data_IF_259149773269
#
_entry.id   IF_259149773269
#
_cell.length_a   1.000
_cell.length_b   1.000
_cell.length_c   1.000
_cell.angle_alpha   90.00
_cell.angle_beta   90.00
_cell.angle_gamma   90.00
#
_symmetry.space_group_name_H-M   'P 1'
#
loop_
_entity.id
_entity.type
_entity.pdbx_description
1 polymer ?
#
# COMPACT_ATOMS: atom_id res chain seq x y z
N UNK A 1 -44.50 -11.99 -21.08
CA UNK A 1 -43.78 -10.81 -20.28
C UNK A 1 -42.96 -11.47 -19.48
N UNK A 2 -41.28 -11.60 -19.95
CA UNK A 2 -39.97 -12.18 -19.52
C UNK A 2 -39.97 -10.90 -18.90
N UNK A 3 -39.88 -11.12 -17.16
CA UNK A 3 -39.59 -10.12 -16.33
C UNK A 3 -37.62 -11.07 -16.04
N UNK A 4 -36.93 -9.92 -16.36
CA UNK A 4 -35.79 -10.02 -16.60
C UNK A 4 -35.19 -9.89 -14.88
N UNK A 5 -34.44 -11.08 -15.12
CA UNK A 5 -33.67 -11.33 -13.52
C UNK A 5 -32.14 -9.99 -13.37
N UNK A 6 -33.11 -8.86 -13.03
CA UNK A 6 -32.33 -7.83 -12.70
C UNK A 6 -31.08 -8.53 -11.21
N UNK A 7 -30.16 -9.06 -11.85
CA UNK A 7 -29.24 -9.48 -10.54
C UNK A 7 -28.83 -7.93 -9.87
N UNK A 8 -29.09 -7.82 -8.93
CA UNK A 8 -28.88 -6.63 -7.77
C UNK A 8 -27.60 -6.23 -8.49
N UNK A 9 -27.19 -4.77 -8.49
CA UNK A 9 -26.02 -4.70 -9.08
C UNK A 9 -25.37 -3.48 -7.71
N UNK A 10 -24.51 -4.56 -7.52
CA UNK A 10 -23.59 -4.10 -6.36
C UNK A 10 -22.46 -2.39 -6.78
N UNK A 11 -22.71 -1.68 -5.69
CA UNK A 11 -21.61 -0.55 -5.79
C UNK A 11 -20.42 -1.07 -5.44
N UNK A 12 -19.47 -0.15 -5.79
CA UNK A 12 -18.20 -0.33 -5.94
C UNK A 12 -17.43 -0.83 -4.78
N UNK A 13 -17.98 -0.45 -3.26
CA UNK A 13 -17.82 -0.41 -2.06
C UNK A 13 -18.31 -1.75 -1.55
N UNK A 14 -19.19 -2.43 -2.43
CA UNK A 14 -19.98 -4.06 -1.90
C UNK A 14 -19.51 -5.07 -2.65
N UNK A 15 -19.90 -6.33 -2.50
CA UNK A 15 -19.86 -7.37 -3.10
C UNK A 15 -21.38 -7.82 -2.83
N UNK A 16 -20.93 -8.97 -4.07
CA UNK A 16 -22.98 -9.49 -3.62
C UNK A 16 -22.15 -10.73 -3.23
N UNK A 17 -23.16 -11.37 -2.27
CA UNK A 17 -23.63 -12.79 -1.50
C UNK A 17 -24.92 -12.84 -1.53
N UNK A 18 -25.10 -14.48 -1.76
CA UNK A 18 -26.18 -14.92 -1.39
C UNK A 18 -27.54 -12.83 -1.94
N UNK A 19 -27.34 -13.05 -3.44
CA UNK A 19 -28.30 -12.35 -3.83
C UNK A 19 -28.36 -11.13 -3.13
N UNK A 20 -27.57 -10.61 -2.37
CA UNK A 20 -27.82 -9.22 -1.37
C UNK A 20 -26.02 -8.83 -1.61
N UNK A 21 -26.43 -7.21 -1.63
CA UNK A 21 -24.70 -6.65 -1.30
C UNK A 21 -24.50 -6.25 -0.14
N UNK A 22 -23.22 -6.99 0.16
CA UNK A 22 -22.22 -6.69 1.66
C UNK A 22 -21.52 -5.38 1.50
N UNK A 23 -21.46 -5.01 2.16
CA UNK A 23 -20.28 -3.97 2.49
C UNK A 23 -19.07 -4.61 2.41
N UNK A 24 -17.79 -4.18 0.99
CA UNK A 24 -16.66 -4.81 1.70
C UNK A 24 -15.55 -3.62 3.08
N UNK A 25 -14.59 -4.20 3.44
CA UNK A 25 -13.87 -3.55 4.05
C UNK A 25 -12.97 -2.24 3.67
N UNK A 26 -13.01 -1.30 4.18
CA UNK A 26 -12.64 0.06 3.64
C UNK A 26 -10.64 -0.23 4.14
N UNK A 27 -10.04 0.99 3.40
CA UNK A 27 -8.38 1.32 3.68
C UNK A 27 -8.00 0.82 5.14
N UNK A 28 -7.44 -0.04 5.80
CA UNK A 28 -6.42 -0.36 6.90
C UNK A 28 -7.60 -1.02 7.42
N UNK A 29 -8.45 -2.02 6.96
CA UNK A 29 -9.26 -3.03 7.54
C UNK A 29 -9.06 -4.22 6.32
N UNK A 30 -9.15 -5.13 6.95
CA UNK A 30 -9.38 -6.59 6.40
C UNK A 30 -10.80 -7.04 6.97
N UNK A 31 -11.35 -8.53 6.16
CA UNK A 31 -12.63 -9.01 6.14
C UNK A 31 -12.33 -9.78 7.84
N UNK A 32 -13.05 -9.36 8.53
CA UNK A 32 -13.24 -10.60 9.95
C UNK A 32 -14.46 -11.88 9.73
N UNK A 33 -15.24 -11.60 9.23
CA UNK A 33 -16.37 -12.01 8.87
C UNK A 33 -17.77 -11.22 7.97
N UNK A 34 -17.88 -12.31 6.84
CA UNK A 34 -18.65 -12.33 5.88
C UNK A 34 -20.15 -11.90 6.14
N UNK A 35 -21.29 -11.35 5.69
CA UNK A 35 -22.39 -10.38 5.92
C UNK A 35 -23.35 -12.20 5.68
N UNK A 36 -23.65 -11.99 6.92
CA UNK A 36 -25.28 -12.78 7.16
C UNK A 36 -26.78 -12.28 6.64
N UNK A 37 -27.77 -12.69 5.99
CA UNK A 37 -29.11 -12.02 5.37
C UNK A 37 -29.66 -10.81 6.90
N UNK A 38 -28.99 -11.18 7.98
CA UNK A 38 -29.26 -10.25 8.99
C UNK A 38 -28.44 -9.26 9.38
N UNK A 39 -26.83 -9.37 8.79
CA UNK A 39 -25.59 -8.93 9.64
C UNK A 39 -25.11 -8.26 8.39
N UNK A 40 -24.47 -7.12 8.57
CA UNK A 40 -23.65 -6.96 7.05
C UNK A 40 -21.90 -7.43 7.48
N UNK A 41 -21.53 -7.32 6.79
CA UNK A 41 -19.74 -7.74 6.77
C UNK A 41 -19.60 -7.13 8.05
N UNK A 42 -18.37 -7.46 8.75
CA UNK A 42 -17.76 -7.55 9.67
C UNK A 42 -15.97 -7.35 9.38
N UNK A 43 -15.41 -6.01 9.79
CA UNK A 43 -14.12 -5.60 9.14
C UNK A 43 -13.22 -5.80 10.74
N UNK A 44 -11.74 -5.49 10.39
CA UNK A 44 -11.39 -5.07 11.33
C UNK A 44 -9.66 -4.53 11.59
N UNK A 45 -9.12 -3.88 12.04
CA UNK A 45 -7.71 -3.05 11.32
C UNK A 45 -6.87 -4.22 11.11
N UNK A 46 -6.23 -3.70 10.06
CA UNK A 46 -4.78 -4.33 10.06
C UNK A 46 -3.24 -4.32 10.72
N UNK A 47 -2.62 -5.20 11.30
CA UNK A 47 -1.80 -5.33 12.24
C UNK A 47 -0.75 -4.11 11.52
N UNK A 48 0.12 -3.36 12.45
CA UNK A 48 1.06 -2.56 12.68
C UNK A 48 1.96 -2.53 11.71
N UNK A 49 2.49 -4.20 10.93
CA UNK A 49 3.33 -4.22 9.78
C UNK A 49 2.55 -4.47 8.69
N UNK A 50 1.67 -3.95 8.24
CA UNK A 50 0.49 -5.08 7.17
C UNK A 50 -0.62 -3.39 6.86
N UNK A 51 -0.52 -3.24 5.64
CA UNK A 51 -1.68 -2.20 5.09
C UNK A 51 -2.58 -3.02 4.19
N UNK A 52 -3.51 -2.40 3.74
CA UNK A 52 -4.63 -2.30 2.41
C UNK A 52 -5.37 -1.08 2.20
N UNK A 53 -4.80 -1.12 0.84
CA UNK A 53 -5.11 0.39 0.35
C UNK A 53 -6.40 1.02 -0.32
N UNK A 54 -6.88 -0.51 -0.58
CA UNK A 54 -8.49 -0.15 -0.93
C UNK A 54 -10.08 -1.54 -0.50
N UNK A 55 -11.15 -1.04 -1.17
CA UNK A 55 -12.03 -2.01 -0.27
C UNK A 55 -11.57 -2.99 -0.86
N UNK A 56 -11.79 -4.32 0.23
CA UNK A 56 -11.17 -5.54 0.26
C UNK A 56 -12.23 -6.40 1.03
N UNK A 57 -12.17 -7.80 0.21
CA UNK A 57 -12.87 -9.01 0.79
C UNK A 57 -11.85 -9.86 1.47
N UNK A 58 -11.00 -9.50 1.65
CA UNK A 58 -10.20 -10.27 2.03
C UNK A 58 -9.93 -10.51 3.69
N UNK A 59 -9.60 -11.95 4.18
CA UNK A 59 -9.35 -12.04 5.30
C UNK A 59 -7.83 -11.69 5.90
N UNK A 60 -6.89 -11.46 5.25
CA UNK A 60 -5.44 -10.54 5.40
C UNK A 60 -5.09 -9.28 5.03
N UNK A 61 -4.40 -8.69 5.36
CA UNK A 61 -3.54 -7.30 5.03
C UNK A 61 -2.46 -8.13 4.33
N UNK A 62 -1.99 -6.76 3.64
CA UNK A 62 -0.70 -7.14 2.49
C UNK A 62 0.66 -6.72 3.43
N UNK A 63 1.27 -7.47 3.75
CA UNK A 63 2.83 -7.10 4.86
C UNK A 63 3.46 -5.60 4.51
N UNK A 64 3.85 -5.31 5.37
CA UNK A 64 4.71 -3.87 4.64
C UNK A 64 5.99 -4.79 4.02
N UNK A 65 7.08 -3.82 3.83
CA UNK A 65 8.47 -4.28 3.47
C UNK A 65 8.76 -4.05 4.91
N UNK A 66 10.67 -4.97 5.42
CA UNK A 66 10.96 -4.81 6.34
C UNK A 66 12.10 -4.14 6.03
N UNK A 67 11.89 -2.97 7.02
CA UNK A 67 13.14 -2.10 6.93
C UNK A 67 14.22 -2.35 7.38
N UNK A 68 15.22 -2.97 6.96
CA UNK A 68 16.54 -3.74 7.39
C UNK A 68 17.10 -2.62 7.67
N UNK A 69 17.78 -2.84 9.04
CA UNK A 69 18.99 -1.70 9.96
C UNK A 69 20.47 -1.70 9.30
N UNK A 70 20.50 -2.88 8.71
CA UNK A 70 21.93 -3.28 8.27
C UNK A 70 22.03 -2.50 6.52
N UNK A 71 21.09 -2.19 5.95
CA UNK A 71 20.81 -1.73 4.75
C UNK A 71 20.71 -0.20 5.09
N UNK A 72 21.27 0.00 6.03
CA UNK A 72 21.06 1.68 6.59
C UNK A 72 19.71 1.95 6.43
N UNK A 73 18.51 1.58 6.31
CA UNK A 73 16.98 1.82 6.25
C UNK A 73 16.68 2.44 8.05
N UNK A 74 15.93 3.23 8.38
CA UNK A 74 15.59 3.42 10.27
C UNK A 74 13.96 2.72 10.00
N UNK A 75 13.37 2.27 10.80
CA UNK A 75 11.91 1.83 10.70
C UNK A 75 11.33 3.01 10.16
N UNK A 76 9.92 2.73 9.99
CA UNK A 76 8.71 2.95 8.92
C UNK A 76 7.83 3.38 10.03
N UNK A 77 7.03 4.58 9.38
CA UNK A 77 6.15 4.87 10.17
C UNK A 77 5.03 4.09 10.05
N UNK A 78 4.18 3.69 11.15
CA UNK A 78 2.63 2.90 10.97
C UNK A 78 2.19 3.58 9.68
N UNK A 79 1.35 2.76 8.80
CA UNK A 79 0.44 2.81 7.57
C UNK A 79 -0.26 2.04 7.39
N UNK A 80 -1.94 1.65 7.65
CA UNK A 80 -2.37 0.44 7.50
C UNK A 80 -2.76 1.05 6.39
N UNK A 81 -2.82 2.11 5.10
CA UNK A 81 -3.95 2.29 4.01
C UNK A 81 -2.91 2.26 2.87
N UNK A 82 -1.50 2.28 3.22
CA UNK A 82 -0.43 2.18 2.05
C UNK A 82 0.81 1.47 2.11
N UNK A 83 1.06 1.13 1.40
CA UNK A 83 2.52 0.36 1.34
C UNK A 83 3.31 1.87 1.62
N UNK A 84 4.54 1.54 2.90
CA UNK A 84 5.40 3.12 3.28
C UNK A 84 6.82 2.64 2.93
N UNK A 85 7.44 3.52 2.24
CA UNK A 85 9.43 3.32 1.69
C UNK A 85 9.88 2.86 3.08
N UNK A 86 10.21 2.41 3.12
CA UNK A 86 11.50 2.29 4.04
C UNK A 86 12.51 3.72 4.25
N UNK A 87 12.80 4.88 5.29
CA UNK A 87 12.99 5.88 4.97
C UNK A 87 14.57 5.46 5.53
N UNK A 88 15.96 6.06 4.79
CA UNK A 88 17.27 5.77 4.96
C UNK A 88 17.71 6.72 6.04
N UNK A 89 18.46 6.16 7.09
CA UNK A 89 19.67 7.16 7.85
C UNK A 89 20.21 8.33 7.76
N UNK A 90 20.37 9.27 8.11
CA UNK A 90 20.61 10.78 8.04
C UNK A 90 21.90 10.59 7.34
N UNK A 91 22.37 11.36 6.74
CA UNK A 91 23.82 11.37 5.58
C UNK A 91 23.48 9.53 4.74
N UNK A 92 22.70 9.39 4.40
CA UNK A 92 22.70 8.54 3.33
C UNK A 92 21.27 8.67 2.46
N UNK A 93 21.19 8.03 0.91
CA UNK A 93 20.33 8.11 -0.10
C UNK A 93 20.02 6.82 -0.54
N UNK A 94 18.80 6.76 -0.82
CA UNK A 94 18.49 5.55 -1.94
C UNK A 94 19.53 5.25 -2.84
N UNK A 95 20.02 4.23 -2.88
CA UNK A 95 20.54 3.60 -4.05
C UNK A 95 19.48 3.82 -5.30
N UNK A 96 20.00 4.17 -6.68
CA UNK A 96 19.75 3.85 -7.92
C UNK A 96 18.80 2.89 -8.60
N UNK A 97 19.10 1.67 -8.09
CA UNK A 97 18.54 0.53 -8.28
C UNK A 97 17.22 0.44 -7.06
N UNK A 98 16.19 0.88 -7.58
CA UNK A 98 15.12 0.45 -6.53
C UNK A 98 15.00 0.59 -5.11
N UNK A 99 15.83 1.31 -4.71
CA UNK A 99 16.25 1.63 -2.97
C UNK A 99 16.28 0.36 -2.36
N UNK A 100 16.86 -0.55 -2.79
CA UNK A 100 17.41 -2.04 -2.09
C UNK A 100 18.51 -1.55 -0.84
N UNK A 101 19.33 -0.53 -0.86
CA UNK A 101 20.11 -0.38 0.13
C UNK A 101 20.17 1.32 0.00
N UNK A 102 20.73 1.62 1.31
CA UNK A 102 21.12 3.01 1.51
C UNK A 102 22.05 3.57 1.13
N UNK A 103 22.71 4.14 0.47
CA UNK A 103 24.41 4.89 0.54
C UNK A 103 24.56 5.67 1.35
N UNK A 104 25.70 6.29 1.42
CA UNK A 104 26.46 7.25 2.20
C UNK A 104 26.30 8.33 1.17
N UNK A 105 25.55 9.57 1.61
CA UNK A 105 26.23 11.04 0.55
C UNK A 105 27.64 11.09 0.79
N UNK A 106 27.61 10.99 -0.61
CA UNK A 106 29.12 11.74 -0.83
C UNK A 106 28.81 12.89 -0.78
N UNK A 107 29.78 13.71 0.34
CA UNK A 107 29.77 15.12 -0.42
C UNK A 107 30.51 15.13 -1.39
N UNK A 108 30.14 15.79 -2.21
CA UNK A 108 30.22 16.58 -3.60
C UNK A 108 31.82 17.35 -3.39
N UNK A 109 32.93 17.04 -3.34
CA UNK A 109 33.96 18.23 -3.13
C UNK A 109 33.59 18.64 -4.58
N UNK A 110 33.89 20.24 -3.78
CA UNK A 110 33.70 21.07 -5.27
C UNK A 110 34.95 21.63 -5.79
N UNK A 111 34.40 20.74 -6.85
CA UNK A 111 35.85 20.73 -7.89
C UNK A 111 35.90 20.28 -8.71
N UNK A 112 35.08 19.34 -9.00
CA UNK A 112 35.45 18.75 -10.60
C UNK A 112 33.55 18.65 -11.57
N UNK A 113 33.83 19.48 -12.43
CA UNK A 113 33.28 19.82 -13.59
C UNK A 113 32.33 19.16 -13.88
N UNK A 114 31.11 18.85 -13.72
CA UNK A 114 30.12 18.36 -14.86
C UNK A 114 30.08 19.32 -15.91
N UNK A 115 31.33 18.93 -16.79
CA UNK A 115 31.06 19.27 -17.97
C UNK A 115 29.66 19.40 -18.47
N UNK A 116 28.71 20.45 -18.55
CA UNK A 116 27.42 20.60 -19.24
C UNK A 116 28.29 21.10 -20.79
N UNK A 117 28.70 20.44 -21.75
CA UNK A 117 28.45 20.82 -23.38
C UNK A 117 27.33 21.12 -23.15
N UNK A 118 26.87 22.61 -23.32
CA UNK A 118 25.83 23.29 -24.14
C UNK A 118 25.74 23.03 -25.82
N UNK A 119 24.92 21.99 -26.13
CA UNK A 119 24.71 21.90 -27.05
C UNK A 119 23.39 22.68 -28.03
N UNK A 120 23.74 23.91 -28.86
CA UNK A 120 22.60 24.56 -29.56
C UNK A 120 22.37 23.96 -30.67
N UNK A 121 21.33 23.31 -31.14
CA UNK A 121 20.86 23.36 -32.66
C UNK A 121 19.41 23.38 -32.78
#
# INVERSE_FOLDING_TARGET
MQMGDSKPTCKNDQYLMNSRCCSKCGPGNRLFAECTETKDTVCVKCNADEYQSGWTTKKSCTPQKYCDPGKGFLPRRQNLEAEEPCPCRPNFTCSPINCEYCERIHTCSFGLGLGKTRQPH
#
